data_IF_488306217839
#
_entry.id   IF_488306217839
#
_cell.length_a   1.000
_cell.length_b   1.000
_cell.length_c   1.000
_cell.angle_alpha   90.00
_cell.angle_beta   90.00
_cell.angle_gamma   90.00
#
_symmetry.space_group_name_H-M   'P 1'
#
loop_
_entity.id
_entity.type
_entity.pdbx_description
1 polymer ?
#
# COMPACT_ATOMS: atom_id res chain seq x y z
N UNK A 1 -14.64 -1.33 10.65
CA UNK A 1 -14.89 -1.78 9.00
C UNK A 1 -13.69 -0.90 8.04
N UNK A 2 -12.47 -1.43 7.68
CA UNK A 2 -11.47 -0.80 6.37
C UNK A 2 -12.08 -1.02 5.38
N UNK A 3 -13.20 -0.12 4.20
CA UNK A 3 -13.27 -0.60 2.97
C UNK A 3 -12.16 -0.29 2.15
N UNK A 4 -10.95 -0.47 2.38
CA UNK A 4 -9.75 -0.52 1.22
C UNK A 4 -9.84 -2.04 0.44
N UNK A 5 -10.50 -1.38 -0.85
CA UNK A 5 -10.25 -2.41 -1.98
C UNK A 5 -9.06 -3.43 -2.55
N UNK A 6 -8.07 -2.50 -1.96
CA UNK A 6 -6.59 -3.23 -2.50
C UNK A 6 -5.63 -3.87 -1.38
N UNK A 7 -4.57 -4.41 -1.75
CA UNK A 7 -3.92 -4.46 -1.22
C UNK A 7 -3.05 -4.08 0.11
N UNK A 8 -3.10 -4.33 1.00
CA UNK A 8 -2.78 -3.66 2.42
C UNK A 8 -1.30 -3.04 2.37
N UNK A 9 -0.52 -3.83 1.93
CA UNK A 9 1.09 -3.51 1.78
C UNK A 9 1.34 -3.52 0.27
N UNK A 10 2.37 -3.45 0.37
CA UNK A 10 3.48 -3.42 -0.72
C UNK A 10 5.04 -3.22 -0.73
N UNK A 11 5.79 -4.21 -1.16
CA UNK A 11 7.38 -4.13 -0.79
C UNK A 11 7.62 -2.52 -1.43
N UNK A 12 8.70 -2.54 -0.11
CA UNK A 12 9.47 -1.22 -0.55
C UNK A 12 10.48 -1.67 -1.61
N UNK A 13 10.94 -0.82 -2.68
CA UNK A 13 12.37 -0.89 -3.55
C UNK A 13 13.45 -0.79 -3.02
N UNK A 14 13.57 -0.39 -1.71
CA UNK A 14 14.38 -0.41 -1.11
C UNK A 14 14.97 -0.78 0.33
N UNK A 15 15.61 -1.79 0.31
CA UNK A 15 15.80 -2.65 2.31
C UNK A 15 15.40 -3.93 1.77
N UNK A 16 15.66 -5.14 2.02
CA UNK A 16 15.17 -6.17 2.27
C UNK A 16 14.23 -6.18 2.98
N UNK A 17 13.01 -6.95 2.74
CA UNK A 17 11.87 -7.29 3.86
C UNK A 17 11.11 -5.75 4.04
N UNK A 18 11.28 -4.89 3.64
CA UNK A 18 10.88 -3.80 4.12
C UNK A 18 9.55 -3.14 3.11
N UNK A 19 8.52 -3.35 3.81
CA UNK A 19 6.86 -2.97 3.30
C UNK A 19 6.50 -1.51 3.73
N UNK A 20 5.92 -1.16 2.60
CA UNK A 20 5.01 -0.01 2.83
C UNK A 20 3.51 -0.45 3.10
N UNK A 21 2.91 -0.13 4.23
CA UNK A 21 1.28 -0.37 4.32
C UNK A 21 0.77 0.87 4.21
N UNK A 22 -1.01 0.76 3.92
CA UNK A 22 -1.73 1.98 3.82
C UNK A 22 -2.47 1.97 4.84
N UNK A 23 -2.31 3.53 5.19
CA UNK A 23 -2.46 4.12 6.38
C UNK A 23 -4.05 4.73 6.37
N UNK A 24 -4.99 4.54 7.56
CA UNK A 24 -6.09 5.17 8.09
C UNK A 24 -6.00 6.38 8.19
N UNK A 25 -6.91 7.36 7.70
CA UNK A 25 -7.39 8.70 7.55
C UNK A 25 -6.42 9.51 9.43
N UNK A 26 -7.05 9.09 9.72
CA UNK A 26 -6.53 9.16 11.44
C UNK A 26 -5.16 9.18 11.56
N UNK A 27 -4.69 7.90 11.12
CA UNK A 27 -3.17 7.77 11.63
C UNK A 27 -2.35 9.02 10.83
N UNK A 28 -2.80 9.36 9.17
CA UNK A 28 -2.05 10.41 8.48
C UNK A 28 -2.49 11.78 8.89
N UNK A 29 -3.57 12.17 9.95
CA UNK A 29 -3.39 12.82 10.43
C UNK A 29 -2.73 13.18 11.87
N UNK A 30 -2.94 12.19 12.49
CA UNK A 30 -1.89 11.86 13.71
C UNK A 30 -0.28 12.43 12.96
N UNK A 31 0.43 12.01 12.13
CA UNK A 31 1.58 11.85 11.48
C UNK A 31 1.90 13.76 11.29
N UNK A 32 0.47 14.43 10.61
CA UNK A 32 0.46 15.72 10.54
C UNK A 32 0.83 16.28 11.83
N UNK A 33 0.09 16.19 12.69
CA UNK A 33 0.07 16.65 14.35
C UNK A 33 2.00 16.71 14.31
N UNK A 34 2.43 15.43 14.57
CA UNK A 34 3.90 15.14 14.85
C UNK A 34 4.69 15.65 14.15
N UNK A 35 4.60 15.85 12.74
CA UNK A 35 5.15 16.63 11.91
C UNK A 35 5.38 18.38 12.38
N UNK A 36 3.77 19.16 12.53
CA UNK A 36 4.12 20.13 13.06
C UNK A 36 4.70 20.14 14.37
N UNK A 37 4.49 19.60 15.20
CA UNK A 37 5.43 19.69 16.48
C UNK A 37 7.22 19.37 16.42
N UNK A 38 7.67 18.74 15.43
CA UNK A 38 8.93 18.63 14.67
C UNK A 38 9.69 20.33 13.87
N UNK A 39 8.63 20.62 12.86
CA UNK A 39 8.63 21.98 12.24
C UNK A 39 9.23 22.95 13.11
N UNK A 40 10.67 23.59 12.46
CA UNK A 40 10.88 24.78 13.12
C UNK A 40 10.63 25.77 11.69
N UNK A 41 10.77 25.80 10.86
CA UNK A 41 10.68 26.22 9.52
C UNK A 41 9.88 25.59 8.64
N UNK A 42 8.95 26.88 7.49
CA UNK A 42 8.46 26.50 7.16
C UNK A 42 9.05 25.27 6.11
N UNK A 43 10.49 25.60 5.64
CA UNK A 43 11.28 24.51 4.63
C UNK A 43 11.29 23.26 4.72
N UNK A 44 11.81 23.21 6.45
CA UNK A 44 11.70 21.42 6.84
C UNK A 44 9.79 20.70 6.77
N UNK A 45 9.47 21.66 6.74
CA UNK A 45 7.95 20.92 7.00
C UNK A 45 7.27 19.93 6.08
N UNK A 46 7.75 19.94 4.86
CA UNK A 46 7.54 18.40 3.96
C UNK A 46 8.50 17.46 4.26
N UNK A 47 9.93 17.74 4.66
CA UNK A 47 10.44 16.63 5.00
C UNK A 47 10.20 16.30 6.31
N UNK A 48 9.55 17.02 7.50
CA UNK A 48 9.12 15.93 8.95
C UNK A 48 7.93 15.83 8.80
N UNK A 49 6.87 15.77 7.54
CA UNK A 49 5.81 15.35 7.34
C UNK A 49 6.06 14.20 6.33
N UNK A 50 6.74 14.01 5.49
CA UNK A 50 7.24 12.71 5.12
C UNK A 50 7.63 11.36 5.97
N UNK A 51 8.57 12.35 6.68
CA UNK A 51 9.27 11.42 7.90
C UNK A 51 8.08 10.82 8.78
N UNK A 52 7.44 11.58 9.17
CA UNK A 52 6.03 11.49 10.25
C UNK A 52 5.00 9.89 9.88
N UNK A 53 4.86 10.21 8.25
CA UNK A 53 4.25 9.31 7.23
C UNK A 53 4.74 7.75 7.12
N UNK A 54 5.85 8.11 6.80
CA UNK A 54 6.78 7.02 7.05
C UNK A 54 7.24 5.97 8.37
N UNK A 55 7.30 6.58 9.26
CA UNK A 55 7.24 5.97 10.54
C UNK A 55 6.43 5.17 10.93
N UNK A 56 4.96 5.57 10.84
CA UNK A 56 3.48 4.81 10.58
C UNK A 56 3.42 3.35 9.15
N UNK A 57 3.84 3.88 7.96
CA UNK A 57 3.97 3.54 6.86
C UNK A 57 4.62 2.16 6.81
N UNK A 58 6.14 2.29 7.15
CA UNK A 58 7.09 1.41 6.73
C UNK A 58 7.00 0.54 7.57
N UNK A 59 7.11 -1.15 7.64
CA UNK A 59 6.73 -1.86 8.53
C UNK A 59 7.94 -2.96 7.63
N UNK A 60 8.31 -3.82 8.51
CA UNK A 60 9.37 -5.11 8.77
C UNK A 60 8.67 -6.07 9.48
N UNK A 61 7.90 -6.83 8.75
CA UNK A 61 7.35 -8.41 9.01
C UNK A 61 6.08 -8.04 9.52
N UNK A 62 5.42 -7.26 9.45
CA UNK A 62 4.06 -6.46 9.93
C UNK A 62 4.47 -5.60 10.96
N UNK A 63 5.40 -5.16 11.69
CA UNK A 63 5.78 -4.24 12.61
C UNK A 63 6.51 -2.73 12.56
N UNK A 64 5.95 -1.61 13.26
CA UNK A 64 6.83 -0.54 12.53
C UNK A 64 8.21 -0.11 12.69
N UNK A 65 8.89 -0.04 11.13
CA UNK A 65 10.42 0.29 11.82
C UNK A 65 10.76 1.46 12.73
N UNK A 66 10.01 1.87 12.65
CA UNK A 66 10.59 3.37 13.48
C UNK A 66 9.24 3.67 14.05
N UNK A 67 9.49 4.49 15.79
CA UNK A 67 8.71 4.42 16.21
C UNK A 67 8.39 5.80 16.22
N UNK A 68 8.83 6.77 15.74
CA UNK A 68 7.95 8.39 15.41
C UNK A 68 8.82 8.93 13.92
N UNK A 69 8.37 9.44 13.52
CA UNK A 69 9.27 10.86 12.55
C UNK A 69 10.23 11.54 12.87
N UNK A 70 10.68 11.49 14.08
CA UNK A 70 12.21 12.02 14.71
C UNK A 70 12.84 10.99 14.39
N UNK A 71 12.40 9.73 14.95
CA UNK A 71 13.19 8.81 14.69
C UNK A 71 14.04 8.21 12.83
N UNK A 72 12.94 8.57 11.82
CA UNK A 72 13.22 8.58 11.06
C UNK A 72 14.12 9.43 10.26
N UNK A 73 13.92 10.93 10.90
CA UNK A 73 14.89 11.88 10.25
C UNK A 73 16.83 11.53 10.87
N UNK A 74 16.88 10.59 11.84
CA UNK A 74 18.01 10.44 12.88
C UNK A 74 19.02 9.00 12.03
N UNK A 75 17.62 7.72 11.62
CA UNK A 75 17.59 6.91 10.95
C UNK A 75 18.19 6.78 9.05
N UNK A 76 17.23 7.96 8.70
CA UNK A 76 17.14 7.99 7.28
C UNK A 76 18.16 9.15 6.38
N UNK A 77 18.24 8.81 5.54
CA UNK A 77 18.78 9.82 4.60
C UNK A 77 17.95 10.50 3.54
N UNK A 78 18.01 11.86 3.82
CA UNK A 78 16.67 13.20 2.90
C UNK A 78 16.07 12.04 1.15
N UNK A 79 17.19 11.35 0.91
CA UNK A 79 17.30 10.85 -0.60
C UNK A 79 16.11 9.88 -0.46
N UNK A 80 16.85 8.67 1.01
CA UNK A 80 15.83 7.48 1.35
C UNK A 80 14.38 7.82 1.53
N UNK A 81 13.99 9.44 2.25
CA UNK A 81 12.93 9.57 2.75
C UNK A 81 12.05 10.05 1.72
N UNK A 82 12.74 10.84 0.65
CA UNK A 82 12.15 11.03 -0.32
C UNK A 82 11.65 10.20 -1.52
N UNK A 83 12.66 9.10 -1.69
CA UNK A 83 12.33 8.07 -2.34
C UNK A 83 10.86 7.22 -2.28
N UNK A 84 10.77 6.84 -0.25
CA UNK A 84 9.91 5.47 -0.27
C UNK A 84 8.88 6.20 0.69
N UNK A 85 8.61 8.03 0.47
CA UNK A 85 7.61 8.78 0.19
C UNK A 85 6.89 8.71 -1.25
N UNK A 86 7.45 8.84 -1.59
CA UNK A 86 6.82 9.12 -3.49
C UNK A 86 6.50 7.72 -3.69
N UNK A 87 7.59 6.40 -3.82
CA UNK A 87 6.93 4.82 -3.29
C UNK A 87 5.88 4.66 -3.05
N UNK A 88 5.45 5.24 -2.10
CA UNK A 88 4.41 5.31 -0.58
C UNK A 88 2.82 6.35 -1.46
N UNK A 89 3.12 7.56 -2.01
CA UNK A 89 2.24 7.82 -2.46
C UNK A 89 1.55 7.21 -3.84
N UNK A 90 2.87 6.95 -4.59
CA UNK A 90 2.54 5.84 -5.78
C UNK A 90 1.58 4.59 -5.30
N UNK A 91 1.82 4.03 -4.71
CA UNK A 91 0.90 2.91 -3.83
C UNK A 91 -0.52 3.45 -3.16
N UNK A 92 -0.28 4.41 -2.56
CA UNK A 92 -1.90 4.79 -2.22
C UNK A 92 -2.65 5.66 -3.28
N UNK A 93 -1.99 5.98 -4.03
CA UNK A 93 -2.81 6.37 -5.30
C UNK A 93 -3.69 5.05 -6.09
N UNK A 94 -2.19 3.78 -6.26
CA UNK A 94 -3.33 3.18 -6.65
C UNK A 94 -4.20 2.04 -6.07
N UNK A 95 -4.24 1.96 -4.85
CA UNK A 95 -5.00 1.15 -3.92
C UNK A 95 -6.48 2.46 -3.55
N UNK A 96 -6.27 3.65 -3.82
CA UNK A 96 -7.43 4.32 -3.16
C UNK A 96 -6.92 5.78 -4.57
N UNK A 97 -7.77 4.94 -5.82
CA UNK A 97 -8.46 6.48 -6.86
C UNK A 97 -8.89 7.28 -6.39
N UNK A 98 -8.82 8.48 -6.72
CA UNK A 98 -9.93 9.24 -6.65
C UNK A 98 -11.17 9.26 -7.44
N UNK A 99 -12.15 9.46 -6.86
CA UNK A 99 -13.48 9.67 -8.23
C UNK A 99 -13.43 10.56 -9.03
N UNK A 100 -12.88 11.46 -9.11
CA UNK A 100 -12.48 12.88 -10.16
C UNK A 100 -11.81 11.68 -10.96
N UNK A 101 -11.30 10.43 -11.13
CA UNK A 101 -10.53 9.96 -12.16
C UNK A 101 -10.87 9.24 -13.28
N UNK A 102 -11.54 10.15 -14.09
CA UNK A 102 -12.24 10.16 -15.34
C UNK A 102 -12.70 8.35 -15.71
N UNK A 103 -13.81 8.03 -16.30
CA UNK A 103 -14.45 7.03 -16.78
C UNK A 103 -12.64 6.28 -17.19
N UNK A 104 -12.17 6.58 -18.07
CA UNK A 104 -11.34 5.48 -18.72
C UNK A 104 -10.29 4.63 -17.48
N UNK A 105 -10.13 6.15 -16.95
CA UNK A 105 -9.05 5.40 -15.09
C UNK A 105 -9.33 4.57 -14.51
N UNK A 106 -10.99 4.83 -14.33
CA UNK A 106 -11.89 4.18 -13.48
C UNK A 106 -12.03 2.34 -14.11
N UNK A 107 -12.30 2.52 -15.48
CA UNK A 107 -12.30 1.14 -15.99
C UNK A 107 -11.19 0.25 -16.42
N UNK A 108 -9.89 0.56 -16.56
CA UNK A 108 -8.88 0.03 -16.47
C UNK A 108 -7.89 -0.69 -14.66
N UNK A 109 -8.86 0.57 -14.00
CA UNK A 109 -8.43 -0.33 -12.52
C UNK A 109 -9.44 -1.22 -12.09
N UNK A 110 -10.63 -1.06 -12.45
CA UNK A 110 -11.59 -2.03 -12.95
C UNK A 110 -11.11 -3.39 -13.07
N UNK A 111 -10.82 -3.54 -14.05
CA UNK A 111 -10.15 -4.91 -14.78
C UNK A 111 -8.73 -4.92 -14.11
N UNK A 112 -7.90 -3.98 -13.70
CA UNK A 112 -6.60 -4.27 -13.06
C UNK A 112 -6.63 -5.09 -11.79
N UNK A 113 -7.72 -4.68 -11.02
CA UNK A 113 -8.75 -5.41 -9.96
C UNK A 113 -9.25 -6.86 -9.90
N UNK A 114 -10.10 -6.96 -11.35
CA UNK A 114 -10.86 -8.13 -11.22
C UNK A 114 -10.07 -8.76 -11.77
N UNK A 115 -8.43 -8.47 -12.47
CA UNK A 115 -7.54 -9.86 -12.60
C UNK A 115 -6.60 -10.08 -11.51
N UNK A 116 -6.48 -9.54 -10.43
CA UNK A 116 -5.99 -9.81 -9.66
C UNK A 116 -6.67 -10.28 -8.38
N UNK A 117 -7.63 -10.37 -8.67
CA UNK A 117 -8.95 -11.29 -7.77
C UNK A 117 -8.90 -12.54 -8.45
N UNK A 118 -9.01 -12.34 -9.15
CA UNK A 118 -8.92 -13.57 -9.98
C UNK A 118 -7.83 -14.34 -10.12
N UNK A 119 -6.77 -14.05 -9.81
CA UNK A 119 -5.44 -14.61 -9.88
C UNK A 119 -5.41 -15.32 -8.15
N UNK A 120 -5.46 -14.42 -7.28
CA UNK A 120 -5.54 -14.65 -5.99
C UNK A 120 -6.81 -16.36 -5.60
N UNK A 121 -7.77 -16.16 -6.24
CA UNK A 121 -8.23 -17.61 -6.61
C UNK A 121 -8.00 -18.55 -7.86
N UNK A 122 -7.21 -18.33 -8.60
CA UNK A 122 -6.46 -18.94 -9.44
C UNK A 122 -5.63 -20.64 -8.69
N UNK A 123 -4.88 -20.34 -7.46
CA UNK A 123 -4.69 -21.53 -6.66
C UNK A 123 -5.40 -22.16 -5.40
N UNK A 124 -6.44 -21.18 -5.62
CA UNK A 124 -7.65 -22.27 -4.76
C UNK A 124 -8.50 -22.83 -6.13
N UNK A 125 -9.35 -22.21 -7.22
CA UNK A 125 -10.16 -23.15 -7.40
C UNK A 125 -9.22 -24.40 -8.82
N UNK A 126 -7.90 -24.40 -8.68
CA UNK A 126 -7.05 -25.08 -9.32
C UNK A 126 -7.64 -26.89 -8.81
N UNK A 127 -7.35 -26.83 -7.70
CA UNK A 127 -7.36 -28.16 -6.60
C UNK A 127 -8.78 -28.85 -6.54
N UNK A 128 -10.22 -27.91 -7.38
CA UNK A 128 -11.37 -28.31 -7.23
C UNK A 128 -11.95 -29.05 -8.43
N UNK A 129 -11.46 -28.19 -9.38
CA UNK A 129 -11.81 -29.21 -10.50
C UNK A 129 -10.86 -30.34 -11.46
N UNK A 130 -10.41 -30.61 -10.48
CA UNK A 130 -9.35 -31.93 -10.90
C UNK A 130 -10.04 -33.51 -10.85
N UNK A 131 -11.61 -33.13 -10.40
CA UNK A 131 -12.24 -34.87 -9.50
C UNK A 131 -13.67 -34.96 -10.23
N UNK A 132 -13.72 -34.16 -11.29
CA UNK A 132 -15.28 -34.31 -12.52
C UNK A 132 -14.82 -35.53 -13.51
N UNK A 133 -14.43 -36.84 -13.24
CA UNK A 133 -14.18 -37.25 -14.02
C UNK A 133 -15.57 -37.32 -15.45
N UNK A 134 -15.20 -37.30 -16.60
CA UNK A 134 -15.54 -37.21 -17.81
C UNK A 134 -17.46 -38.12 -17.84
N UNK A 135 -18.56 -37.68 -18.04
CA UNK A 135 -19.68 -38.55 -18.05
C UNK A 135 -19.73 -39.20 -19.39
N UNK A 136 -19.70 -40.12 -19.55
CA UNK A 136 -19.86 -41.12 -19.88
C UNK A 136 -21.54 -40.90 -20.54
N UNK A 137 -21.89 -40.38 -21.83
CA UNK A 137 -23.22 -40.50 -22.17
C UNK A 137 -24.10 -41.68 -22.63
N UNK A 138 -25.08 -42.05 -22.20
CA UNK A 138 -25.66 -42.98 -22.48
C UNK A 138 -25.84 -43.08 -24.19
N UNK A 139 -25.03 -44.40 -24.50
CA UNK A 139 -25.50 -44.36 -26.04
C UNK A 139 -26.62 -45.45 -26.10
N UNK A 140 -27.51 -44.70 -27.21
CA UNK A 140 -28.41 -45.41 -27.89
C UNK A 140 -28.69 -44.59 -29.28
#
# INVERSE_FOLDING_TARGET
MTLLAGARRTAAEEGQGLELRLLSAREVLEARREAAGLTREDRERALCANACLLARALERGGEPVFSTGGAVLEGLSVEQIASLSRQWSAFNRRENPSPEEGEPGVHDLKKAWSTRLMRAFSGACSGLLGRCPPSRGPGR
#
